data_IF_602375248054
#
_entry.id   IF_602375248054
#
_cell.length_a   1.000
_cell.length_b   1.000
_cell.length_c   1.000
_cell.angle_alpha   90.00
_cell.angle_beta   90.00
_cell.angle_gamma   90.00
#
_symmetry.space_group_name_H-M   'P 1'
#
loop_
_entity.id
_entity.type
_entity.pdbx_description
1 polymer ?
#
# COMPACT_ATOMS: atom_id res chain seq x y z
N UNK A 1 -9.59 -15.42 4.91
CA UNK A 1 -9.79 -16.60 4.07
C UNK A 1 -8.46 -17.99 4.01
N UNK A 2 -9.21 -19.22 3.65
CA UNK A 2 -8.11 -20.60 4.39
C UNK A 2 -7.38 -20.40 3.22
N UNK A 3 -6.01 -20.82 3.18
CA UNK A 3 -5.52 -21.32 1.80
C UNK A 3 -5.95 -22.39 0.94
N UNK A 4 -6.75 -23.53 2.07
CA UNK A 4 -7.39 -24.31 1.59
C UNK A 4 -9.03 -24.27 0.32
N UNK A 5 -9.14 -23.17 0.92
CA UNK A 5 -10.66 -22.14 0.04
C UNK A 5 -9.91 -21.68 -0.92
N UNK A 6 -8.52 -21.36 -1.35
CA UNK A 6 -8.24 -20.89 -2.66
C UNK A 6 -7.67 -21.61 -3.39
N UNK A 7 -6.97 -22.85 -2.98
CA UNK A 7 -6.92 -23.58 -3.76
C UNK A 7 -7.80 -24.65 -4.36
N UNK A 8 -8.99 -24.73 -3.45
CA UNK A 8 -10.51 -25.33 -3.90
C UNK A 8 -10.89 -24.21 -5.38
N UNK A 9 -10.90 -22.72 -5.06
CA UNK A 9 -11.42 -22.32 -5.92
C UNK A 9 -10.53 -22.58 -7.13
N UNK A 10 -9.11 -22.83 -7.51
CA UNK A 10 -8.76 -22.82 -8.10
C UNK A 10 -9.32 -23.86 -8.78
N UNK A 11 -9.21 -24.91 -8.24
CA UNK A 11 -9.48 -26.61 -8.71
C UNK A 11 -10.76 -26.24 -9.49
N UNK A 12 -11.74 -26.04 -8.53
CA UNK A 12 -12.97 -25.87 -9.08
C UNK A 12 -13.48 -24.85 -9.87
N UNK A 13 -12.79 -23.98 -10.84
CA UNK A 13 -12.70 -22.93 -11.86
C UNK A 13 -13.74 -21.82 -11.20
N UNK A 14 -13.60 -21.54 -9.32
CA UNK A 14 -14.64 -20.50 -9.44
C UNK A 14 -14.30 -19.20 -9.05
N UNK A 15 -13.72 -18.58 -10.38
CA UNK A 15 -13.16 -17.46 -10.37
C UNK A 15 -14.42 -16.43 -10.57
N UNK A 16 -14.06 -15.21 -9.54
CA UNK A 16 -15.15 -13.98 -9.80
C UNK A 16 -15.30 -13.08 -10.89
N UNK A 17 -13.46 -13.27 -11.36
CA UNK A 17 -13.12 -12.49 -12.31
C UNK A 17 -11.78 -13.21 -13.39
N UNK A 18 -12.13 -12.80 -14.43
CA UNK A 18 -11.01 -13.01 -15.25
C UNK A 18 -10.24 -12.08 -16.20
N UNK A 19 -9.21 -11.70 -16.20
CA UNK A 19 -8.40 -10.68 -16.92
C UNK A 19 -7.90 -11.72 -17.89
N UNK A 20 -9.04 -11.47 -19.26
CA UNK A 20 -8.15 -12.29 -20.64
C UNK A 20 -6.89 -11.66 -21.52
N UNK A 21 -6.59 -12.47 -21.97
CA UNK A 21 -5.93 -12.02 -23.33
C UNK A 21 -4.41 -10.82 -22.84
N UNK A 22 -4.05 -10.67 -21.82
CA UNK A 22 -3.01 -9.85 -21.14
C UNK A 22 -1.90 -10.67 -21.67
N UNK A 23 -0.49 -9.43 -21.54
CA UNK A 23 0.60 -9.70 -21.55
C UNK A 23 0.79 -9.22 -20.33
N UNK A 24 0.57 -10.46 -19.08
CA UNK A 24 1.37 -10.41 -17.63
C UNK A 24 2.99 -10.55 -17.62
N UNK A 25 2.97 -9.29 -16.87
CA UNK A 25 4.27 -8.98 -16.50
C UNK A 25 4.42 -9.71 -15.13
N UNK A 26 5.48 -10.99 -15.30
CA UNK A 26 5.47 -11.55 -14.18
C UNK A 26 6.74 -11.84 -13.31
N UNK A 27 6.89 -10.73 -12.80
CA UNK A 27 7.65 -10.70 -11.67
C UNK A 27 8.66 -11.46 -10.74
N UNK A 28 7.90 -12.68 -10.81
CA UNK A 28 8.45 -14.48 -9.66
C UNK A 28 9.17 -14.64 -11.28
N UNK A 29 9.24 -14.87 -12.46
CA UNK A 29 9.79 -15.34 -13.62
C UNK A 29 10.87 -13.75 -14.41
N UNK A 30 10.40 -13.03 -14.13
CA UNK A 30 11.01 -12.15 -14.93
C UNK A 30 10.52 -11.85 -16.43
N UNK A 31 9.79 -12.53 -16.73
CA UNK A 31 8.52 -12.69 -17.89
C UNK A 31 8.02 -12.25 -18.12
N UNK A 32 7.59 -12.04 -19.59
CA UNK A 32 6.14 -11.78 -20.01
C UNK A 32 5.34 -12.15 -20.74
N UNK A 33 4.67 -13.49 -19.90
CA UNK A 33 3.42 -14.28 -20.49
C UNK A 33 2.70 -13.43 -21.25
N UNK A 34 1.68 -14.22 -22.36
CA UNK A 34 0.55 -14.16 -22.85
C UNK A 34 -0.72 -14.69 -22.05
N UNK A 35 -1.31 -14.23 -21.14
CA UNK A 35 -2.20 -15.47 -20.31
C UNK A 35 -3.60 -15.07 -19.77
N UNK A 36 -4.62 -15.77 -19.50
CA UNK A 36 -5.31 -15.24 -18.60
C UNK A 36 -4.84 -14.63 -17.02
N UNK A 37 -5.83 -13.97 -16.13
CA UNK A 37 -5.29 -14.09 -14.64
C UNK A 37 -6.43 -14.29 -14.34
N UNK A 38 -6.91 -15.02 -12.96
CA UNK A 38 -8.23 -15.82 -12.35
C UNK A 38 -7.65 -15.06 -11.06
N UNK A 39 -9.27 -14.71 -10.84
CA UNK A 39 -9.27 -14.22 -9.32
C UNK A 39 -10.27 -14.31 -8.56
N UNK A 40 -9.93 -14.58 -7.27
CA UNK A 40 -11.60 -14.81 -6.60
C UNK A 40 -11.16 -13.75 -5.23
N UNK A 41 -12.09 -13.82 -5.36
CA UNK A 41 -12.34 -12.11 -4.43
C UNK A 41 -11.63 -11.44 -4.30
N UNK A 42 -10.40 -11.03 -3.63
CA UNK A 42 -8.97 -10.09 -3.92
C UNK A 42 -8.07 -10.80 -3.75
N UNK A 43 -7.74 -12.27 -4.53
CA UNK A 43 -6.89 -13.23 -4.27
C UNK A 43 -6.69 -13.49 -5.81
N UNK A 44 -5.37 -13.41 -6.48
CA UNK A 44 -4.96 -13.67 -8.01
C UNK A 44 -4.55 -15.29 -7.60
N UNK A 45 -5.14 -16.28 -7.72
CA UNK A 45 -5.50 -18.23 -7.82
C UNK A 45 -4.77 -18.60 -8.59
N UNK A 46 -4.60 -17.90 -10.37
CA UNK A 46 -3.86 -18.61 -11.02
C UNK A 46 -3.56 -17.53 -12.38
N UNK A 47 -2.70 -17.99 -13.27
CA UNK A 47 -2.52 -17.13 -14.60
C UNK A 47 -1.98 -18.28 -15.68
N UNK A 48 -3.17 -18.38 -16.84
CA UNK A 48 -3.08 -19.30 -17.43
C UNK A 48 -4.18 -19.15 -18.42
N UNK A 49 -4.92 -20.45 -18.64
CA UNK A 49 -6.23 -20.40 -19.32
C UNK A 49 -6.87 -20.71 -18.28
N UNK A 50 -8.21 -19.06 -18.66
CA UNK A 50 -9.55 -19.36 -17.47
C UNK A 50 -10.28 -18.82 -17.70
N UNK A 51 -11.59 -19.19 -17.36
CA UNK A 51 -13.05 -18.69 -17.73
C UNK A 51 -13.70 -18.44 -16.47
N UNK A 52 -14.49 -17.46 -16.24
CA UNK A 52 -15.36 -16.52 -14.95
C UNK A 52 -16.15 -15.75 -15.36
N UNK A 53 -17.11 -16.08 -14.05
CA UNK A 53 -18.11 -15.21 -14.26
C UNK A 53 -18.26 -14.15 -14.34
N UNK A 54 -17.56 -13.19 -14.52
CA UNK A 54 -16.93 -11.97 -14.82
C UNK A 54 -15.75 -11.89 -15.66
N UNK A 55 -16.12 -11.72 -17.16
CA UNK A 55 -14.51 -11.34 -17.91
C UNK A 55 -14.05 -9.89 -18.47
N UNK A 56 -12.87 -9.48 -18.38
CA UNK A 56 -12.64 -8.17 -18.87
C UNK A 56 -11.51 -8.77 -20.00
N UNK A 57 -11.31 -8.63 -21.08
CA UNK A 57 -10.75 -8.89 -22.23
C UNK A 57 -10.02 -7.44 -22.23
N UNK A 58 -8.67 -7.57 -21.85
CA UNK A 58 -7.27 -6.76 -22.07
C UNK A 58 -6.84 -6.33 -23.54
N UNK A 59 -7.52 -7.20 -24.65
CA UNK A 59 -7.16 -6.67 -25.69
C UNK A 59 -5.67 -7.19 -26.12
N UNK A 60 -4.37 -7.67 -25.54
CA UNK A 60 -3.11 -7.43 -25.51
C UNK A 60 -2.51 -6.42 -24.52
N UNK A 61 -3.24 -5.84 -23.73
CA UNK A 61 -2.32 -5.07 -22.64
C UNK A 61 -1.41 -5.47 -21.91
N UNK A 62 -0.57 -5.06 -21.23
CA UNK A 62 0.55 -5.14 -20.05
C UNK A 62 -0.86 -5.02 -18.91
N UNK A 63 -0.64 -6.36 -18.67
CA UNK A 63 -1.01 -6.71 -16.94
C UNK A 63 0.08 -6.89 -15.52
N UNK A 64 0.37 -5.78 -15.26
CA UNK A 64 1.36 -6.02 -14.03
C UNK A 64 1.14 -5.66 -12.57
N UNK A 65 1.48 -5.87 -11.89
CA UNK A 65 1.34 -5.31 -10.53
C UNK A 65 1.14 -4.23 -10.61
N UNK A 66 0.71 -3.70 -9.35
CA UNK A 66 0.14 -2.05 -9.40
C UNK A 66 1.93 -1.55 -8.49
N UNK A 67 1.81 -0.64 -8.78
CA UNK A 67 3.46 0.17 -8.01
C UNK A 67 2.96 0.63 -7.02
N UNK A 68 4.12 0.80 -6.50
CA UNK A 68 4.55 0.80 -5.07
C UNK A 68 5.59 2.45 -4.54
N UNK A 69 4.79 3.52 -3.89
CA UNK A 69 5.53 4.27 -3.74
C UNK A 69 6.41 4.03 -2.30
N UNK A 70 7.39 3.59 -2.41
CA UNK A 70 8.25 3.27 -1.03
C UNK A 70 8.41 4.19 0.02
N UNK A 71 8.00 5.84 -0.06
CA UNK A 71 8.27 6.57 0.92
C UNK A 71 7.38 7.83 0.35
N UNK A 72 6.78 8.61 0.34
CA UNK A 72 5.96 9.59 0.54
C UNK A 72 5.55 10.35 2.21
N UNK A 73 5.02 11.62 2.08
CA UNK A 73 4.46 12.47 2.98
C UNK A 73 3.45 13.23 2.10
N UNK A 74 2.63 11.92 2.88
CA UNK A 74 1.15 12.48 1.64
C UNK A 74 0.40 14.05 2.34
N UNK A 75 1.07 14.18 3.54
CA UNK A 75 0.40 15.56 3.97
C UNK A 75 1.42 17.33 3.22
N UNK A 76 2.55 16.13 2.71
CA UNK A 76 3.10 17.58 1.90
C UNK A 76 2.83 17.70 0.18
N UNK A 77 1.78 17.16 -0.12
CA UNK A 77 0.96 17.53 -1.21
C UNK A 77 -0.26 18.47 -0.74
N UNK A 78 -0.33 18.71 0.38
CA UNK A 78 -1.27 19.93 0.68
C UNK A 78 -2.85 19.63 0.71
N UNK A 79 -3.15 18.30 0.77
CA UNK A 79 -4.43 17.55 0.36
C UNK A 79 -4.59 16.60 1.09
N UNK A 80 -5.91 16.50 1.49
CA UNK A 80 -6.55 15.15 2.47
C UNK A 80 -5.93 13.63 1.45
N UNK A 81 -5.50 12.96 1.83
CA UNK A 81 -5.57 10.92 1.57
C UNK A 81 -6.30 10.74 0.43
N UNK A 82 -7.28 10.99 0.33
CA UNK A 82 -8.82 10.58 -0.14
C UNK A 82 -8.46 11.34 -1.60
N UNK A 83 -7.82 12.74 -1.31
CA UNK A 83 -8.05 13.24 -2.85
C UNK A 83 -6.46 12.99 -3.57
N UNK A 84 -5.57 12.73 -2.87
CA UNK A 84 -4.05 12.27 -3.05
C UNK A 84 -4.58 10.95 -3.60
N UNK A 85 -5.19 9.99 -3.28
CA UNK A 85 -5.68 8.72 -3.74
C UNK A 85 -6.04 8.73 -5.09
N UNK A 86 -6.70 9.96 -5.01
CA UNK A 86 -7.56 10.00 -6.85
C UNK A 86 -6.36 10.35 -7.71
N UNK A 87 -5.20 11.19 -7.35
CA UNK A 87 -4.75 11.82 -7.99
C UNK A 87 -3.65 10.70 -8.32
N UNK A 88 -3.05 9.71 -7.32
CA UNK A 88 -1.78 8.72 -7.84
C UNK A 88 -2.11 7.25 -8.40
N UNK A 89 -3.89 6.83 -7.75
CA UNK A 89 -4.47 5.83 -8.54
C UNK A 89 -4.11 5.25 -9.84
N UNK A 90 -5.18 6.50 -10.78
CA UNK A 90 -5.11 6.41 -12.25
C UNK A 90 -3.22 6.03 -12.53
N UNK A 91 -2.47 6.60 -11.82
CA UNK A 91 -1.50 6.56 -12.81
C UNK A 91 -0.35 5.05 -12.53
N UNK A 92 -1.37 3.94 -11.88
CA UNK A 92 -0.87 2.44 -11.16
C UNK A 92 -0.37 2.57 -9.78
N UNK A 93 -0.25 3.43 -9.21
CA UNK A 93 -0.04 3.27 -7.67
C UNK A 93 -0.90 3.06 -6.77
N UNK A 94 -0.93 1.78 -6.35
CA UNK A 94 -1.76 1.24 -5.32
C UNK A 94 -1.56 1.00 -4.43
N UNK A 95 -0.57 1.12 -3.78
CA UNK A 95 0.46 1.19 -2.12
C UNK A 95 1.70 2.15 -1.97
N UNK A 96 1.15 3.11 -0.75
CA UNK A 96 2.15 3.89 -0.33
C UNK A 96 2.86 3.94 0.80
N UNK A 97 4.05 3.92 0.83
CA UNK A 97 4.38 3.82 2.31
C UNK A 97 4.47 5.24 2.93
N UNK A 98 3.79 5.44 3.99
CA UNK A 98 3.57 6.77 4.26
C UNK A 98 4.50 6.97 5.01
N UNK A 99 5.30 7.96 5.18
CA UNK A 99 5.95 8.87 7.06
C UNK A 99 4.98 10.20 6.97
N UNK A 100 4.28 9.71 8.00
CA UNK A 100 3.49 11.07 8.60
C UNK A 100 4.30 11.84 9.61
N UNK A 101 5.43 12.48 8.90
CA UNK A 101 6.51 13.16 9.93
C UNK A 101 5.78 14.61 10.14
N UNK A 102 5.80 15.11 8.95
CA UNK A 102 5.19 16.52 8.92
C UNK A 102 3.91 16.88 9.96
N UNK A 103 2.78 15.83 10.06
CA UNK A 103 1.38 16.05 10.80
C UNK A 103 2.04 15.65 11.84
N UNK A 104 2.91 15.02 12.03
CA UNK A 104 3.10 13.98 13.85
C UNK A 104 4.02 15.79 14.23
N UNK A 105 4.94 16.49 13.00
CA UNK A 105 5.37 17.53 13.90
C UNK A 105 4.42 18.46 14.53
N UNK A 106 3.35 18.95 13.77
CA UNK A 106 2.24 19.61 14.45
C UNK A 106 1.72 19.14 15.08
N UNK A 107 1.01 17.87 15.17
CA UNK A 107 -0.10 17.73 16.06
C UNK A 107 0.40 16.25 17.05
N UNK A 108 1.45 16.00 16.59
CA UNK A 108 2.12 14.83 17.32
C UNK A 108 1.17 13.51 17.03
N UNK A 109 1.27 12.47 18.28
CA UNK A 109 0.61 11.42 17.67
C UNK A 109 -0.95 11.16 17.76
N UNK A 110 -1.89 12.83 17.77
CA UNK A 110 -3.46 12.94 17.40
C UNK A 110 -3.19 13.02 16.05
N UNK A 111 -2.51 13.74 15.16
CA UNK A 111 -1.73 13.62 13.29
C UNK A 111 -2.20 12.46 13.25
N UNK A 112 -0.82 11.72 13.73
CA UNK A 112 -0.66 10.23 13.02
C UNK A 112 -2.23 9.00 13.41
N UNK A 113 -2.53 9.58 14.44
CA UNK A 113 -3.78 8.83 14.34
C UNK A 113 -4.69 9.30 13.15
N UNK A 114 -5.05 10.26 13.09
CA UNK A 114 -5.99 11.15 12.11
C UNK A 114 -5.34 10.38 10.54
N UNK A 115 -4.39 10.43 10.01
CA UNK A 115 -3.57 9.80 9.11
C UNK A 115 -4.24 8.09 9.19
N UNK A 116 -4.44 7.86 9.97
CA UNK A 116 -4.52 6.19 10.42
C UNK A 116 -6.26 6.19 9.74
N UNK A 117 -7.13 6.72 10.54
CA UNK A 117 -8.55 7.24 10.04
C UNK A 117 -8.68 7.63 9.00
N UNK A 118 -8.55 8.39 8.51
CA UNK A 118 -8.23 8.99 6.97
C UNK A 118 -8.05 8.09 5.99
N UNK A 119 -7.32 7.05 6.30
CA UNK A 119 -6.86 5.97 5.01
C UNK A 119 -7.36 4.43 5.47
N UNK A 120 -8.38 4.52 6.17
CA UNK A 120 -9.09 3.13 6.70
C UNK A 120 -9.42 2.75 5.48
N UNK A 121 -10.30 3.50 4.91
CA UNK A 121 -11.30 2.69 4.26
C UNK A 121 -11.23 2.87 2.52
N UNK A 122 -9.84 3.71 2.34
CA UNK A 122 -9.51 3.88 0.94
C UNK A 122 -8.88 2.83 0.19
N UNK A 123 -9.20 2.47 -1.25
CA UNK A 123 -8.83 1.84 -2.08
C UNK A 123 -7.25 1.57 -2.11
N UNK A 124 -6.71 2.36 -1.66
CA UNK A 124 -5.47 2.94 -1.70
C UNK A 124 -4.59 2.23 -0.43
N UNK A 125 -3.60 1.01 -0.61
CA UNK A 125 -3.35 0.29 0.61
C UNK A 125 -2.09 1.72 1.27
N UNK A 126 -2.37 1.80 2.24
CA UNK A 126 -1.55 2.84 3.40
C UNK A 126 -0.74 2.14 4.13
N UNK A 127 0.62 2.13 3.91
CA UNK A 127 1.39 1.59 5.09
C UNK A 127 2.22 2.56 5.49
N UNK A 128 2.44 2.49 7.25
CA UNK A 128 2.71 3.53 7.97
C UNK A 128 4.20 2.94 8.15
N UNK A 129 4.97 4.36 8.29
CA UNK A 129 6.54 4.51 8.99
C UNK A 129 6.54 5.32 10.14
N UNK A 130 6.78 4.59 11.53
CA UNK A 130 6.60 5.96 12.36
C UNK A 130 7.82 6.32 12.56
N UNK A 131 7.34 7.95 12.51
CA UNK A 131 8.56 8.90 12.84
C UNK A 131 9.69 8.68 14.25
N UNK A 132 10.79 8.05 14.12
CA UNK A 132 11.95 7.98 14.83
C UNK A 132 12.06 9.52 15.95
N UNK A 133 11.68 10.50 15.69
CA UNK A 133 12.01 11.92 16.86
C UNK A 133 11.18 12.55 15.74
N UNK A 134 10.54 13.80 16.70
CA UNK A 134 9.95 14.78 16.70
C UNK A 134 10.01 15.66 17.86
N UNK A 135 10.82 16.56 17.68
CA UNK A 135 11.34 17.17 16.87
C UNK A 135 12.48 16.50 15.60
N UNK A 136 12.87 16.97 14.40
CA UNK A 136 14.09 15.98 14.28
C UNK A 136 15.31 16.29 15.14
N UNK A 137 15.16 17.97 15.43
CA UNK A 137 16.03 18.33 16.47
C UNK A 137 16.31 19.11 17.52
N UNK A 138 16.46 19.33 18.68
CA UNK A 138 16.29 19.93 19.69
C UNK A 138 16.22 21.43 19.73
N UNK A 139 17.07 21.83 18.70
CA UNK A 139 16.64 23.69 17.81
C UNK A 139 15.47 23.41 17.19
N UNK A 140 14.47 22.56 16.90
CA UNK A 140 13.46 22.85 15.55
C UNK A 140 12.47 22.96 16.64
N UNK A 141 11.76 24.14 16.31
CA UNK A 141 9.99 24.21 16.73
C UNK A 141 9.06 23.95 15.94
N UNK A 142 8.13 22.76 17.18
CA UNK A 142 7.60 21.69 16.67
C UNK A 142 6.22 22.18 17.56
N UNK A 143 4.98 21.72 17.15
CA UNK A 143 3.87 21.84 17.64
C UNK A 143 3.50 20.60 18.88
N UNK A 144 4.46 19.93 18.64
CA UNK A 144 4.38 18.64 19.49
C UNK A 144 5.86 17.64 19.65
N UNK A 145 6.04 17.12 20.54
CA UNK A 145 6.97 16.41 21.11
C UNK A 145 6.47 15.01 21.08
N UNK A 146 7.14 14.15 20.26
CA UNK A 146 6.88 12.74 20.33
C UNK A 146 8.52 12.16 21.27
N UNK A 147 7.86 11.13 21.43
CA UNK A 147 8.85 9.98 22.85
C UNK A 147 8.73 8.63 22.21
N UNK A 148 9.46 7.56 22.77
CA UNK A 148 9.34 5.78 22.21
C UNK A 148 8.15 5.79 23.08
N UNK A 149 7.57 6.02 23.90
CA UNK A 149 6.16 5.74 24.86
C UNK A 149 5.26 5.89 23.73
N UNK A 150 5.05 7.30 23.64
CA UNK A 150 4.25 7.66 22.23
C UNK A 150 3.78 7.08 21.14
N UNK A 151 5.01 5.98 20.29
CA UNK A 151 4.68 5.51 19.48
C UNK A 151 4.13 3.85 19.70
N UNK A 152 4.21 3.45 20.73
CA UNK A 152 3.84 2.08 21.51
C UNK A 152 2.59 1.66 20.79
N UNK A 153 1.75 2.97 20.74
CA UNK A 153 0.33 2.17 20.33
C UNK A 153 -0.06 2.24 19.09
N UNK A 154 1.37 2.55 17.97
CA UNK A 154 1.13 2.30 16.83
C UNK A 154 1.89 0.93 16.32
N UNK A 155 3.15 0.45 16.81
CA UNK A 155 3.97 -0.48 16.68
C UNK A 155 3.20 -1.79 16.34
N UNK A 156 2.03 -2.32 16.82
CA UNK A 156 1.09 -2.67 16.77
C UNK A 156 0.34 -3.01 15.71
N UNK A 157 -0.46 -1.77 15.25
CA UNK A 157 -1.13 -2.08 13.93
C UNK A 157 -0.75 -2.53 12.53
N UNK A 158 -2.16 -3.21 12.26
CA UNK A 158 -1.25 -4.18 11.23
C UNK A 158 -1.39 -3.28 10.02
N UNK A 159 -1.23 -1.95 9.79
CA UNK A 159 -0.73 -1.06 8.76
C UNK A 159 0.76 -0.21 9.21
N UNK A 160 1.16 -0.48 10.30
CA UNK A 160 2.83 -0.27 10.63
C UNK A 160 3.60 -1.05 9.86
N UNK A 161 4.24 -0.43 8.99
CA UNK A 161 5.68 -1.13 8.37
C UNK A 161 7.29 -1.33 9.56
N UNK A 162 7.07 -0.23 10.02
CA UNK A 162 8.72 -0.18 10.75
C UNK A 162 9.08 1.15 11.88
N UNK A 163 9.23 0.93 12.77
CA UNK A 163 9.96 2.14 13.75
C UNK A 163 11.17 2.99 13.33
N UNK A 164 11.36 3.51 11.56
CA UNK A 164 12.92 4.00 11.62
C UNK A 164 12.16 4.91 10.32
N UNK A 165 12.54 5.96 10.33
CA UNK A 165 13.13 6.90 9.30
C UNK A 165 13.81 6.70 8.55
N UNK A 166 13.87 6.56 7.20
CA UNK A 166 15.33 5.64 6.28
C UNK A 166 15.77 6.73 6.23
N UNK A 167 15.45 7.71 6.78
CA UNK A 167 16.59 9.36 6.48
C UNK A 167 17.90 9.03 6.70
N UNK A 168 19.23 9.63 6.03
CA UNK A 168 20.64 9.35 6.34
C UNK A 168 20.58 9.82 7.25
N UNK A 169 20.05 10.99 8.09
CA UNK A 169 20.38 11.27 9.71
C UNK A 169 20.44 10.36 10.15
N UNK A 170 19.25 9.29 10.41
CA UNK A 170 19.15 8.27 10.91
C UNK A 170 20.65 7.43 11.59
N UNK A 171 21.62 7.20 10.49
CA UNK A 171 22.72 6.67 10.79
C UNK A 171 23.52 7.36 11.18
N UNK A 172 23.55 8.42 11.70
CA UNK A 172 25.05 9.22 12.30
C UNK A 172 24.89 9.25 13.82
N UNK A 173 24.11 8.51 14.63
CA UNK A 173 23.69 8.44 15.98
C UNK A 173 24.60 7.21 16.37
#
# INVERSE_FOLDING_TARGET
MRQSELIRAAYEGKNTLVIKNANVVNVFTDEIVRADVAVYEDVIIGVGSYSGENEIDAGGAYLAPGFIDAHVHIESSMVIPSSFMKVIMPHGTTTVIADPHEIANVAGAAGIRAMYKLTDELPLRVLFMLPSCVPATPFEHSGAKLVAEDMEQFMHKSRCLLYTSPSPRDRQK
#
